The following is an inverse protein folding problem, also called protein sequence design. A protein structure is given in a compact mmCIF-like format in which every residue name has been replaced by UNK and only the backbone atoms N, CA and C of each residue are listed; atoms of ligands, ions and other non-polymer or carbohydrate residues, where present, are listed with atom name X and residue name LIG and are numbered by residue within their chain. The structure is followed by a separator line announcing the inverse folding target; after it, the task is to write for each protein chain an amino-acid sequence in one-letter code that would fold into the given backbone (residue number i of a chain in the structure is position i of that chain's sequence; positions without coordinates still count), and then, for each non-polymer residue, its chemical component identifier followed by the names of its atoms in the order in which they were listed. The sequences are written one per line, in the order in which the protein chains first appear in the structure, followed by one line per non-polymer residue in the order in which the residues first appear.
data_IF_453061918640
#
_entry.id   IF_453061918640
#
_cell.length_a   1.000
_cell.length_b   1.000
_cell.length_c   1.000
_cell.angle_alpha   90.00
_cell.angle_beta   90.00
_cell.angle_gamma   90.00
#
_symmetry.space_group_name_H-M   'P 1'
#
loop_
_entity.id
_entity.type
_entity.pdbx_description
1 polymer ?
#
# COMPACT_ATOMS: atom_id res chain seq x y z
N UNK A 1 -2.84 11.71 -1.25
CA UNK A 1 -1.78 12.66 -0.25
C UNK A 1 -1.93 13.95 0.27
N UNK A 2 -1.11 14.14 1.46
CA UNK A 2 -1.66 14.73 2.06
C UNK A 2 -0.82 15.27 3.36
N UNK A 3 -0.85 16.04 3.78
CA UNK A 3 0.37 16.56 5.20
C UNK A 3 -0.43 15.46 6.36
N UNK A 4 0.40 15.06 7.34
CA UNK A 4 -0.05 14.42 8.51
C UNK A 4 -0.79 15.61 8.96
N UNK A 5 -1.86 14.29 9.73
CA UNK A 5 -2.69 14.79 10.39
C UNK A 5 -4.38 15.21 9.54
N UNK A 6 -3.84 15.19 7.72
CA UNK A 6 -4.68 15.71 7.09
C UNK A 6 -6.26 14.23 6.95
N UNK A 7 -5.78 13.50 7.48
CA UNK A 7 -7.25 12.60 8.01
C UNK A 7 -6.77 11.56 6.54
N UNK A 8 -5.86 10.97 6.34
CA UNK A 8 -5.49 9.47 5.13
C UNK A 8 -5.85 8.29 5.63
N UNK A 9 -5.22 8.48 6.96
CA UNK A 9 -5.83 6.97 8.24
C UNK A 9 -6.92 6.62 8.13
N UNK A 10 -7.44 8.20 8.70
CA UNK A 10 -8.88 8.00 8.98
C UNK A 10 -10.01 7.88 7.87
N UNK A 11 -9.64 8.11 6.25
CA UNK A 11 -10.27 7.76 5.42
C UNK A 11 -10.00 6.21 4.66
N UNK A 12 -8.69 5.70 5.04
CA UNK A 12 -7.83 4.05 4.99
C UNK A 12 -9.24 3.39 5.75
N UNK A 13 -9.57 3.94 6.97
CA UNK A 13 -10.06 3.29 7.78
C UNK A 13 -11.96 3.42 7.86
N UNK A 14 -11.98 4.20 6.87
CA UNK A 14 -13.10 4.27 6.55
C UNK A 14 -13.89 3.66 5.86
N UNK A 15 -12.58 3.61 4.62
CA UNK A 15 -12.89 2.64 3.38
C UNK A 15 -12.46 1.14 3.49
N UNK A 16 -12.06 0.74 4.59
CA UNK A 16 -11.89 -0.50 5.13
C UNK A 16 -13.42 -1.11 6.23
N UNK A 17 -14.02 0.11 6.39
CA UNK A 17 -15.11 0.14 7.48
C UNK A 17 -15.40 -0.79 8.77
N UNK A 18 -13.99 -0.38 9.24
CA UNK A 18 -13.61 -1.06 10.78
C UNK A 18 -13.35 0.52 11.11
N UNK A 19 -12.94 2.07 10.65
CA UNK A 19 -13.47 3.19 11.18
C UNK A 19 -14.68 3.54 11.82
N UNK A 20 -14.42 4.26 12.89
CA UNK A 20 -16.03 5.45 12.87
C UNK A 20 -16.16 6.27 12.01
N UNK A 21 -17.12 6.57 11.33
CA UNK A 21 -18.20 7.20 10.00
C UNK A 21 -18.67 8.26 11.17
N UNK A 22 -18.42 9.63 10.87
CA UNK A 22 -20.23 10.36 12.02
C UNK A 22 -21.08 10.76 10.79
N UNK A 23 -20.94 10.25 9.55
CA UNK A 23 -22.22 10.32 8.61
C UNK A 23 -21.83 9.86 7.24
N UNK A 24 -22.40 9.16 6.36
CA UNK A 24 -22.31 9.26 4.51
C UNK A 24 -22.09 7.43 4.99
N UNK A 25 -21.61 7.28 3.58
CA UNK A 25 -21.29 5.77 2.64
C UNK A 25 -20.20 5.32 2.29
N UNK A 26 -19.39 4.31 2.33
CA UNK A 26 -18.34 3.56 1.33
C UNK A 26 -18.75 2.73 0.89
N UNK A 27 -18.99 2.41 -0.77
CA UNK A 27 -19.62 1.56 -1.04
C UNK A 27 -18.29 1.14 -1.94
N UNK A 28 -18.67 -0.36 -1.94
CA UNK A 28 -18.01 -1.08 -2.80
C UNK A 28 -18.76 -2.09 -3.66
N UNK A 29 -18.78 -2.45 -4.79
CA UNK A 29 -19.58 -2.78 -5.85
C UNK A 29 -21.18 -2.93 -5.23
N UNK A 30 -21.67 -2.03 -4.69
CA UNK A 30 -23.19 -1.47 -4.30
C UNK A 30 -23.07 -1.81 -2.67
N UNK A 31 -22.88 -2.18 -1.96
CA UNK A 31 -22.76 -2.37 -0.75
C UNK A 31 -21.62 -1.55 0.24
N UNK A 32 -22.71 -1.08 1.32
CA UNK A 32 -21.74 -0.32 2.01
C UNK A 32 -20.68 -1.26 2.59
N UNK A 33 -19.42 -0.93 3.18
CA UNK A 33 -18.61 -1.74 3.46
C UNK A 33 -18.50 -1.84 5.27
N UNK A 34 -19.10 -1.14 5.87
CA UNK A 34 -19.14 -1.38 7.20
C UNK A 34 -20.67 -2.06 7.65
N UNK A 35 -21.49 -2.21 6.77
CA UNK A 35 -22.64 -2.90 6.92
C UNK A 35 -22.35 -4.53 6.10
N UNK A 36 -20.98 -4.28 5.24
CA UNK A 36 -20.40 -6.17 5.41
C UNK A 36 -20.48 -6.81 6.46
N UNK A 37 -20.51 -8.49 6.70
CA UNK A 37 -19.80 -9.09 6.70
C UNK A 37 -18.03 -9.53 7.34
N UNK A 38 -17.74 -9.42 8.67
CA UNK A 38 -16.28 -9.73 8.81
C UNK A 38 -15.36 -9.95 7.48
N UNK A 39 -15.74 -11.73 7.62
CA UNK A 39 -15.38 -12.22 6.32
C UNK A 39 -15.26 -11.63 4.82
N UNK A 40 -16.52 -11.68 4.50
CA UNK A 40 -16.81 -10.61 3.06
C UNK A 40 -15.74 -9.32 3.07
N UNK A 41 -15.80 -8.75 4.13
CA UNK A 41 -15.17 -7.26 4.26
C UNK A 41 -13.99 -7.34 3.83
N UNK A 42 -13.51 -8.64 4.68
CA UNK A 42 -11.62 -9.26 4.79
C UNK A 42 -10.90 -9.67 3.32
N UNK A 43 -12.04 -10.62 2.80
CA UNK A 43 -12.26 -10.89 1.40
C UNK A 43 -11.83 -9.67 0.15
N UNK A 44 -12.95 -8.14 0.56
CA UNK A 44 -12.67 -7.30 -0.89
C UNK A 44 -11.44 -6.73 -0.31
N UNK A 45 -11.07 -5.93 1.31
CA UNK A 45 -10.65 -4.61 1.70
C UNK A 45 -9.40 -5.23 2.23
N UNK A 46 -8.33 -5.30 2.08
CA UNK A 46 -6.95 -5.75 3.06
C UNK A 46 -5.95 -4.20 3.18
N UNK A 47 -5.86 -4.16 4.68
CA UNK A 47 -5.03 -2.92 4.47
C UNK A 47 -3.88 -3.53 5.20
N UNK A 48 -3.07 -2.81 5.02
CA UNK A 48 -1.60 -2.54 5.41
C UNK A 48 -1.25 -1.20 6.33
N UNK A 49 -1.32 -0.87 7.56
CA UNK A 49 -0.95 -0.13 8.59
C UNK A 49 0.75 0.29 8.50
N UNK A 50 0.66 1.89 9.16
CA UNK A 50 1.96 2.65 8.92
C UNK A 50 2.98 1.45 9.63
N UNK A 51 2.67 0.36 10.13
CA UNK A 51 3.94 -0.48 11.24
C UNK A 51 2.99 -2.09 10.35
N UNK A 52 4.30 -2.17 9.67
CA UNK A 52 3.96 -4.10 9.03
C UNK A 52 4.28 -4.63 10.14
N UNK A 53 4.77 -4.64 11.13
CA UNK A 53 5.08 -5.58 12.25
C UNK A 53 3.49 -5.17 13.18
N UNK A 54 3.01 -4.34 13.54
CA UNK A 54 1.79 -4.47 13.43
C UNK A 54 0.58 -5.67 13.14
N UNK A 55 1.16 -6.51 12.29
CA UNK A 55 -0.04 -7.41 11.96
C UNK A 55 0.78 -8.81 11.81
N UNK A 56 2.17 -8.96 12.43
CA UNK A 56 2.93 -10.03 12.60
C UNK A 56 3.10 -10.24 14.06
N UNK A 57 2.17 -11.25 14.48
CA UNK A 57 2.16 -11.68 15.75
C UNK A 57 2.83 -13.18 16.37
N UNK A 58 2.80 -14.07 15.35
CA UNK A 58 3.26 -15.48 15.36
C UNK A 58 4.69 -15.51 15.95
N UNK A 59 5.63 -16.89 16.16
CA UNK A 59 6.58 -17.07 17.14
C UNK A 59 7.56 -17.02 15.64
N UNK A 60 7.71 -17.57 14.60
CA UNK A 60 7.99 -17.15 13.55
C UNK A 60 7.83 -16.99 12.14
N UNK A 61 8.75 -16.76 11.04
CA UNK A 61 7.62 -16.13 10.00
C UNK A 61 7.35 -17.53 9.42
N UNK A 62 7.63 -18.48 9.54
CA UNK A 62 6.91 -20.19 8.96
C UNK A 62 5.62 -19.93 8.98
N UNK A 63 5.59 -19.65 10.78
CA UNK A 63 4.56 -19.93 10.95
C UNK A 63 3.07 -18.82 10.46
N UNK A 64 3.46 -17.57 10.26
CA UNK A 64 3.16 -16.20 9.68
C UNK A 64 2.46 -16.84 8.45
N UNK A 65 3.59 -17.56 6.95
CA UNK A 65 2.99 -17.94 6.33
C UNK A 65 1.93 -19.01 6.13
N UNK A 66 2.47 -19.44 6.72
CA UNK A 66 1.42 -20.92 6.92
C UNK A 66 0.53 -20.30 7.42
N UNK A 67 -0.15 -19.91 8.28
CA UNK A 67 -1.63 -19.88 9.14
C UNK A 67 -2.11 -18.99 7.88
N UNK A 68 -1.46 -18.13 7.20
CA UNK A 68 -2.06 -17.17 5.80
C UNK A 68 -2.51 -18.41 5.06
N UNK A 69 -1.83 -18.70 4.50
CA UNK A 69 -2.28 -20.15 3.72
C UNK A 69 -3.39 -20.85 4.59
N UNK A 70 -3.03 -20.88 5.11
CA UNK A 70 -4.48 -22.15 5.88
C UNK A 70 -6.14 -20.82 5.72
N UNK A 71 -5.50 -19.90 6.39
CA UNK A 71 -6.54 -18.57 6.49
C UNK A 71 -7.27 -18.31 4.52
N UNK A 72 -6.60 -17.97 4.34
CA UNK A 72 -6.82 -17.81 2.71
C UNK A 72 -7.38 -19.27 1.70
N UNK A 73 -7.11 -20.45 2.42
CA UNK A 73 -7.54 -21.89 1.73
C UNK A 73 -6.73 -21.81 0.55
N UNK A 74 -5.32 -21.98 0.16
CA UNK A 74 -4.32 -21.95 -1.00
C UNK A 74 -3.61 -23.07 0.00
N UNK A 75 -2.87 -23.75 -1.47
CA UNK A 75 -2.08 -24.55 -1.20
C UNK A 75 -1.11 -23.93 0.30
N UNK A 76 -0.68 -25.18 0.44
CA UNK A 76 0.70 -24.81 1.43
C UNK A 76 1.99 -24.14 0.65
N UNK A 77 2.86 -23.45 1.09
CA UNK A 77 3.74 -22.47 0.47
C UNK A 77 3.44 -21.69 -0.43
N UNK A 78 1.96 -21.20 -0.64
CA UNK A 78 2.03 -20.00 -1.43
C UNK A 78 2.44 -18.77 -1.25
N UNK A 79 1.97 -18.70 0.47
CA UNK A 79 2.18 -17.31 0.95
C UNK A 79 4.18 -17.33 1.29
N UNK A 80 4.77 -18.43 1.30
CA UNK A 80 6.20 -18.44 1.33
C UNK A 80 6.87 -18.25 -0.10
N UNK A 81 6.28 -18.71 -0.83
CA UNK A 81 6.50 -18.09 -2.64
C UNK A 81 6.49 -16.91 -2.63
N UNK A 82 5.03 -16.30 -2.59
CA UNK A 82 4.96 -14.64 -2.55
C UNK A 82 6.11 -13.95 -1.97
N UNK A 83 6.63 -14.44 -0.28
CA UNK A 83 7.38 -13.66 0.29
C UNK A 83 8.79 -13.90 -0.65
N UNK A 84 9.10 -15.11 -0.71
CA UNK A 84 10.52 -15.37 -1.59
C UNK A 84 10.53 -14.14 -2.87
N UNK A 85 9.99 -14.13 -3.30
CA UNK A 85 9.32 -13.36 -4.62
C UNK A 85 9.93 -11.81 -4.42
N UNK A 86 9.53 -11.25 -3.09
CA UNK A 86 9.60 -10.19 -2.66
C UNK A 86 10.45 -9.97 -1.96
N UNK A 87 10.95 -10.77 -1.17
CA UNK A 87 12.36 -10.13 -0.06
C UNK A 87 13.29 -11.59 -0.16
N UNK A 88 13.29 -12.56 -0.82
CA UNK A 88 14.44 -13.55 -1.40
C UNK A 88 14.53 -14.62 0.23
N UNK A 89 15.22 -15.15 0.10
CA UNK A 89 15.01 -16.00 0.75
C UNK A 89 15.69 -16.16 2.40
N UNK A 90 14.47 -16.63 3.16
CA UNK A 90 14.81 -16.21 4.46
C UNK A 90 14.90 -17.26 5.78
N UNK A 91 15.86 -17.40 6.82
CA UNK A 91 15.51 -18.71 7.82
C UNK A 91 13.81 -18.50 8.27
N UNK A 92 13.24 -19.31 8.00
CA UNK A 92 11.40 -19.34 8.21
C UNK A 92 11.33 -19.49 10.20
N UNK A 93 12.52 -19.58 10.71
CA UNK A 93 12.35 -20.13 12.19
C UNK A 93 12.91 -18.36 12.74
N UNK A 94 13.05 -17.22 12.17
CA UNK A 94 13.45 -16.24 12.58
C UNK A 94 11.73 -15.46 13.23
N UNK A 95 12.05 -14.82 14.23
CA UNK A 95 11.41 -14.14 14.77
C UNK A 95 10.77 -13.14 14.07
N UNK A 96 9.41 -12.95 13.03
CA UNK A 96 8.87 -11.73 12.44
C UNK A 96 9.34 -9.83 12.83
N UNK A 97 9.81 -10.28 14.18
CA UNK A 97 10.14 -8.88 14.92
C UNK A 97 11.56 -8.34 14.26
N UNK A 98 12.63 -9.87 14.39
CA UNK A 98 13.89 -9.51 13.90
C UNK A 98 14.02 -9.55 12.58
N UNK A 99 12.81 -9.19 11.54
CA UNK A 99 12.82 -8.86 10.02
C UNK A 99 13.30 -7.30 10.09
N UNK A 100 13.90 -6.91 8.74
CA UNK A 100 13.94 -5.22 8.59
C UNK A 100 12.82 -4.78 8.44
N UNK A 101 12.44 -3.68 8.41
CA UNK A 101 11.60 -2.62 8.12
C UNK A 101 10.48 -3.43 6.72
N UNK A 102 11.78 -3.42 5.28
CA UNK A 102 11.46 -3.67 4.28
C UNK A 102 10.84 -5.53 4.23
N UNK A 103 11.18 -6.31 4.94
CA UNK A 103 11.33 -7.71 4.81
C UNK A 103 10.09 -7.88 6.26
N UNK A 104 9.45 -7.31 6.82
CA UNK A 104 8.31 -6.94 7.71
C UNK A 104 7.27 -6.61 6.58
N UNK A 105 7.42 -5.22 5.41
CA UNK A 105 6.52 -5.14 4.94
C UNK A 105 6.39 -6.27 4.06
N UNK A 106 7.19 -6.85 3.62
CA UNK A 106 7.31 -7.92 2.73
C UNK A 106 6.17 -9.26 2.63
N UNK A 107 6.40 -9.17 4.25
CA UNK A 107 5.97 -10.86 4.72
C UNK A 107 4.84 -10.25 5.02
N UNK A 108 4.25 -9.12 5.34
CA UNK A 108 2.29 -8.70 5.53
C UNK A 108 2.31 -8.35 4.17
N UNK A 109 2.23 -7.90 3.11
CA UNK A 109 2.17 -8.06 1.47
C UNK A 109 1.84 -9.26 1.03
N UNK A 110 2.68 -10.57 1.12
CA UNK A 110 2.20 -11.88 1.12
C UNK A 110 1.23 -12.46 1.83
N UNK A 111 1.11 -12.15 2.73
CA UNK A 111 -0.23 -12.58 3.51
C UNK A 111 -1.46 -11.79 2.97
N UNK A 112 -1.50 -10.42 2.65
CA UNK A 112 -2.51 -9.95 2.28
C UNK A 112 -2.84 -10.48 0.14
N UNK A 113 -1.68 -10.62 0.04
CA UNK A 113 -1.77 -10.59 -1.53
C UNK A 113 -1.93 -12.68 -1.62
N UNK A 114 -2.09 -13.51 -0.85
CA UNK A 114 -2.84 -15.19 -0.89
C UNK A 114 -4.13 -15.22 -0.77
N UNK A 115 -5.05 -13.84 0.10
CA UNK A 115 -6.51 -13.53 0.23
C UNK A 115 -7.04 -12.75 -1.18
N UNK A 116 -6.19 -12.64 -1.86
CA UNK A 116 -6.65 -11.97 -3.22
C UNK A 116 -7.45 -10.91 -3.27
N UNK A 117 -7.48 -10.08 -2.36
CA UNK A 117 -8.14 -8.49 -1.99
C UNK A 117 -7.94 -7.91 -3.28
N UNK A 118 -9.57 -7.57 -3.53
CA UNK A 118 -9.41 -6.29 -4.60
C UNK A 118 -9.44 -5.27 -4.38
N UNK A 119 -9.42 -4.67 -2.66
CA UNK A 119 -8.87 -3.37 -2.53
C UNK A 119 -7.59 -3.68 -1.55
N UNK A 120 -6.06 -3.28 -2.06
CA UNK A 120 -5.03 -3.43 -0.69
C UNK A 120 -4.94 -1.46 -0.63
N UNK A 121 -4.83 -1.22 0.59
CA UNK A 121 -5.00 0.05 1.37
C UNK A 121 -3.45 -0.51 1.58
N UNK A 122 -2.45 0.77 1.75
CA UNK A 122 -1.11 1.05 2.37
C UNK A 122 -1.28 1.71 3.10
N UNK A 123 -1.12 2.15 4.33
CA UNK A 123 -0.73 3.65 5.00
C UNK A 123 0.59 3.85 5.26
N UNK A 124 1.22 5.00 5.07
CA UNK A 124 2.25 5.21 4.85
C UNK A 124 3.44 3.92 4.94
N UNK A 125 3.54 3.22 3.76
CA UNK A 125 4.57 2.20 3.14
C UNK A 125 6.00 2.45 3.55
N UNK A 126 6.24 3.66 3.29
CA UNK A 126 7.19 3.83 3.04
C UNK A 126 8.53 3.91 3.60
N UNK A 127 7.49 4.49 5.07
CA UNK A 127 8.37 5.15 6.00
C UNK A 127 9.04 3.90 6.84
N UNK A 128 10.60 4.51 7.39
CA UNK A 128 11.79 3.73 7.26
C UNK A 128 12.17 2.89 6.38
N UNK A 129 11.79 2.67 5.28
CA UNK A 129 12.36 2.06 4.20
C UNK A 129 13.54 3.06 3.23
N UNK A 130 14.81 2.18 2.98
CA UNK A 130 15.64 2.73 2.55
C UNK A 130 15.11 2.89 1.04
N UNK A 131 16.59 3.61 0.33
CA UNK A 131 16.18 3.29 -1.61
C UNK A 131 16.15 2.23 -2.00
N UNK A 132 16.42 1.45 -1.79
CA UNK A 132 16.61 0.17 -2.38
C UNK A 132 15.33 -1.04 -1.77
N UNK A 133 14.63 -0.65 -1.13
CA UNK A 133 13.22 -1.11 -0.32
C UNK A 133 12.24 -0.60 -1.05
N UNK A 134 12.19 0.92 -0.75
CA UNK A 134 11.11 1.63 -1.97
C UNK A 134 11.21 1.18 -3.25
N UNK A 135 12.47 0.97 -4.51
CA UNK A 135 12.43 0.53 -5.59
C UNK A 135 11.52 -0.94 -5.44
N UNK A 136 12.29 -1.67 -4.71
CA UNK A 136 11.46 -2.83 -4.61
C UNK A 136 10.04 -3.20 -4.56
N UNK A 137 9.17 -2.54 -3.18
CA UNK A 137 8.35 -2.40 -3.07
C UNK A 137 7.36 -1.69 -4.48
N UNK A 138 8.04 -0.17 -4.98
CA UNK A 138 7.31 0.20 -6.26
C UNK A 138 7.17 -0.93 -7.48
N UNK A 139 8.11 -1.86 -7.62
CA UNK A 139 8.13 -2.57 -8.05
C UNK A 139 7.08 -3.94 -8.48
N UNK A 140 7.12 -3.86 -6.90
CA UNK A 140 6.12 -5.03 -6.39
C UNK A 140 4.37 -4.93 -6.55
N UNK A 141 4.07 -3.10 -5.97
CA UNK A 141 3.18 -2.34 -6.26
C UNK A 141 2.54 -2.70 -8.03
N UNK A 142 3.81 -2.59 -8.57
CA UNK A 142 3.50 -2.08 -10.21
C UNK A 142 3.32 -3.89 -11.06
N UNK A 143 3.76 -5.23 -9.71
CA UNK A 143 3.42 -6.28 -10.82
C UNK A 143 2.04 -6.50 -10.39
N UNK A 144 1.29 -6.07 -9.34
CA UNK A 144 0.53 -6.20 -8.43
C UNK A 144 -1.02 -5.35 -9.00
N UNK A 145 -0.74 -4.24 -10.25
CA UNK A 145 -1.67 -3.47 -10.99
C UNK A 145 -2.03 -4.72 -11.84
N UNK A 146 -3.20 -5.22 -11.57
CA UNK A 146 -4.60 -5.90 -12.70
C UNK A 146 -5.57 -5.13 -12.61
N UNK A 147 -6.72 -5.02 -13.84
CA UNK A 147 -7.99 -4.55 -13.91
C UNK A 147 -8.66 -4.97 -13.09
N UNK A 148 -8.71 -6.34 -12.49
CA UNK A 148 -9.39 -6.56 -10.95
C UNK A 148 -8.98 -6.49 -9.66
N UNK A 149 -8.05 -5.43 -9.41
CA UNK A 149 -7.10 -4.71 -8.12
C UNK A 149 -7.09 -3.23 -7.98
N UNK A 150 -7.35 -2.85 -7.01
CA UNK A 150 -6.83 -1.39 -6.32
C UNK A 150 -5.93 -1.49 -5.56
N UNK A 151 -5.26 -0.37 -6.03
CA UNK A 151 -4.47 -0.10 -4.69
C UNK A 151 -4.08 1.05 -4.52
N UNK A 152 -5.02 1.34 -3.19
CA UNK A 152 -4.71 3.16 -2.16
C UNK A 152 -3.80 2.86 -1.33
N UNK A 153 -3.11 4.40 -1.58
CA UNK A 153 -1.49 4.08 -1.36
C UNK A 153 -2.10 5.69 -0.25
N UNK A 154 -2.05 5.86 1.26
CA UNK A 154 -1.81 6.85 2.28
C UNK A 154 -0.26 7.21 1.92
N UNK A 155 0.11 8.50 1.32
CA UNK A 155 1.84 8.90 1.85
C UNK A 155 2.14 10.36 1.22
N UNK A 156 2.62 10.60 2.18
CA UNK A 156 3.24 12.42 1.77
C UNK A 156 4.41 12.10 1.21
N UNK A 157 5.44 10.60 0.63
CA UNK A 157 6.41 10.22 -0.41
C UNK A 157 6.05 10.89 -1.91
N UNK A 158 6.29 12.13 -2.56
CA UNK A 158 6.05 13.16 -3.59
C UNK A 158 6.60 12.09 -4.05
N UNK A 159 8.16 11.12 -4.26
CA UNK A 159 8.85 10.44 -5.08
C UNK A 159 8.13 9.08 -5.41
N UNK A 160 7.69 8.40 -4.34
CA UNK A 160 7.60 7.24 -4.47
C UNK A 160 5.61 7.86 -4.95
N UNK A 161 5.08 8.52 -5.07
CA UNK A 161 3.89 8.86 -5.67
C UNK A 161 4.42 9.07 -7.30
N UNK A 162 4.91 9.86 -7.35
CA UNK A 162 5.22 10.09 -9.03
C UNK A 162 5.56 8.07 -9.74
N UNK A 163 6.31 7.56 -9.24
CA UNK A 163 6.81 6.35 -9.39
C UNK A 163 5.32 5.51 -9.69
N UNK A 164 4.59 4.89 -8.71
CA UNK A 164 3.64 4.31 -8.69
C UNK A 164 2.12 4.67 -8.90
N UNK A 165 1.57 5.85 -9.01
CA UNK A 165 0.42 6.36 -8.95
C UNK A 165 -0.12 6.30 -10.28
N UNK A 166 -1.08 6.11 -10.75
CA UNK A 166 -2.01 6.39 -11.71
C UNK A 166 -3.06 7.81 -11.63
N UNK A 167 -3.24 8.23 -10.16
CA UNK A 167 -3.87 9.03 -9.70
C UNK A 167 -3.59 9.69 -8.78
N UNK A 168 -4.20 10.87 -8.23
CA UNK A 168 -3.52 11.38 -7.06
C UNK A 168 -4.66 12.11 -6.24
N UNK A 169 -4.77 11.78 -5.79
CA UNK A 169 -6.02 12.66 -4.52
C UNK A 169 -5.45 13.44 -3.54
N UNK A 170 -5.48 14.30 -3.54
CA UNK A 170 -5.18 15.12 -2.19
C UNK A 170 -5.62 15.86 -1.23
N UNK A 171 -5.83 15.30 0.18
CA UNK A 171 -6.53 15.73 0.91
C UNK A 171 -5.89 16.78 1.91
N UNK A 172 -6.86 17.23 2.66
CA UNK A 172 -6.54 18.37 3.57
C UNK A 172 -7.37 18.53 4.68
N UNK A 173 -7.28 18.86 5.51
CA UNK A 173 -8.19 18.58 6.80
C UNK A 173 -9.42 17.85 6.55
N UNK A 174 -9.66 16.64 6.00
CA UNK A 174 -10.39 15.88 5.79
C UNK A 174 -11.06 15.86 4.73
N UNK A 175 -10.94 17.17 3.70
CA UNK A 175 -11.40 17.46 2.23
C UNK A 175 -9.91 17.24 1.57
N UNK A 176 -11.36 16.65 -0.29
CA UNK A 176 -10.53 16.52 -0.93
C UNK A 176 -10.45 17.69 -1.72
N UNK A 177 -9.32 18.03 -1.65
CA UNK A 177 -8.81 19.51 -2.75
C UNK A 177 -8.26 19.66 -3.93
N UNK A 178 -7.98 18.17 -4.21
CA UNK A 178 -7.19 17.57 -5.70
C UNK A 178 -7.60 16.32 -5.60
N UNK A 179 -7.69 15.75 -7.23
CA UNK A 179 -8.35 14.48 -7.76
C UNK A 179 -7.74 14.81 -9.42
N UNK A 180 -6.37 14.50 -9.80
CA UNK A 180 -6.02 14.76 -10.67
C UNK A 180 -5.08 13.62 -11.18
N UNK A 181 -4.54 13.37 -12.28
CA UNK A 181 -2.69 12.42 -12.73
C UNK A 181 -1.85 13.42 -12.50
N UNK A 182 -0.84 12.32 -11.86
CA UNK A 182 0.49 12.59 -11.60
C UNK A 182 0.87 14.03 -11.91
N UNK A 183 1.46 13.40 -13.40
CA UNK A 183 1.49 14.83 -13.96
C UNK A 183 1.39 16.05 -13.92
N UNK A 184 0.09 15.93 -13.83
CA UNK A 184 -0.66 17.53 -13.75
C UNK A 184 -0.76 18.22 -11.53
N UNK A 185 -0.60 16.79 -11.21
CA UNK A 185 -0.09 17.36 -10.00
C UNK A 185 1.02 17.21 -9.44
N UNK A 186 1.94 16.66 -9.64
CA UNK A 186 3.53 16.37 -9.52
C UNK A 186 4.33 17.17 -10.85
N UNK A 187 4.16 17.37 -11.86
CA UNK A 187 4.74 18.41 -12.56
C UNK A 187 5.17 20.04 -11.82
N UNK A 188 6.02 21.00 -12.53
CA UNK A 188 6.37 22.01 -12.30
C UNK A 188 5.33 23.13 -12.87
N UNK A 189 5.28 24.10 -11.69
CA UNK A 189 5.65 24.54 -11.27
C UNK A 189 4.80 24.06 -10.05
N UNK A 190 4.12 22.62 -9.79
CA UNK A 190 3.33 22.60 -8.94
C UNK A 190 3.66 23.13 -7.19
N UNK A 191 3.36 23.44 -6.38
CA UNK A 191 4.00 23.37 -5.08
C UNK A 191 4.19 21.96 -4.34
N UNK A 192 4.01 20.71 -5.04
CA UNK A 192 3.97 19.69 -4.95
C UNK A 192 4.82 19.14 -5.72
N UNK A 193 5.66 19.74 -6.90
CA UNK A 193 6.27 19.11 -7.86
C UNK A 193 7.42 18.11 -7.12
N UNK A 194 7.52 16.94 -7.87
CA UNK A 194 8.64 16.54 -7.54
C UNK A 194 10.09 16.71 -7.14
N UNK A 195 11.39 16.39 -7.16
CA UNK A 195 12.25 16.69 -7.03
C UNK A 195 12.57 16.76 -8.64
N UNK A 196 12.88 15.64 -9.49
CA UNK A 196 12.75 15.76 -10.71
C UNK A 196 12.26 16.93 -11.69
N UNK A 197 11.17 16.83 -11.13
CA UNK A 197 10.13 17.70 -12.18
C UNK A 197 10.65 19.33 -11.74
N UNK A 198 11.41 19.63 -9.89
CA UNK A 198 12.10 21.14 -9.84
C UNK A 198 12.94 21.39 -10.58
N UNK A 199 14.06 19.78 -10.68
CA UNK A 199 15.63 20.02 -11.09
C UNK A 199 15.72 20.10 -12.63
N UNK A 200 14.64 19.19 -13.39
CA UNK A 200 14.47 19.35 -14.42
C UNK A 200 14.13 20.69 -15.65
N UNK A 201 13.02 21.16 -14.75
CA UNK A 201 12.17 21.76 -15.29
C UNK A 201 11.16 21.58 -16.77
N UNK A 202 11.21 20.32 -16.88
CA UNK A 202 10.77 19.69 -18.40
C UNK A 202 9.51 19.12 -18.38
N UNK A 203 8.60 19.71 -19.35
CA UNK A 203 7.51 18.98 -19.25
C UNK A 203 7.17 17.79 -19.34
N UNK A 204 6.35 17.04 -18.35
CA UNK A 204 6.34 15.28 -18.49
C UNK A 204 7.39 14.87 -17.22
N UNK A 205 8.23 15.39 -17.16
CA UNK A 205 9.45 14.52 -16.26
C UNK A 205 8.79 14.98 -14.95
N UNK A 206 8.02 14.00 -14.31
CA UNK A 206 7.58 13.64 -12.42
C UNK A 206 8.64 12.66 -11.66
N UNK A 207 9.53 11.74 -12.46
CA UNK A 207 10.14 10.96 -11.80
C UNK A 207 11.12 10.16 -12.59
N UNK A 208 12.51 9.26 -11.28
CA UNK A 208 13.77 9.20 -12.34
C UNK A 208 13.79 8.29 -13.49
N UNK A 209 12.66 7.31 -13.39
CA UNK A 209 12.52 6.08 -14.13
C UNK A 209 11.80 7.17 -15.54
N UNK A 210 11.83 8.01 -15.76
CA UNK A 210 11.37 9.11 -17.18
C UNK A 210 12.58 9.87 -17.25
N UNK A 211 13.64 9.33 -16.64
CA UNK A 211 14.66 10.44 -17.04
C UNK A 211 16.18 9.07 -17.54
N UNK A 212 16.19 8.10 -17.13
CA UNK A 212 17.26 7.11 -17.45
C UNK A 212 16.93 6.57 -18.69
N UNK A 213 15.32 6.90 -19.55
CA UNK A 213 15.40 5.65 -20.64
C UNK A 213 15.65 6.94 -21.74
#
# INVERSE_FOLDING_TARGET
MGENGSGKTSLCWAIQGLGNRSSGSVLLNGSDTAELAKATRLDQVAMIPQRAADLLFLHSLGEELHESDVFAEVAEGTTAALFQKLAGRIDPSIHPRDLSAGQQLAAVLSIQLAKQAKVLILDEPTRGLDYSAKRALAKQLQQLKSPDRTILLATHDIEFIAEVSDRVIRLESGKVVSDASPLTELAWPSPFASQIAQITRTPGLISIGQVIK
#
